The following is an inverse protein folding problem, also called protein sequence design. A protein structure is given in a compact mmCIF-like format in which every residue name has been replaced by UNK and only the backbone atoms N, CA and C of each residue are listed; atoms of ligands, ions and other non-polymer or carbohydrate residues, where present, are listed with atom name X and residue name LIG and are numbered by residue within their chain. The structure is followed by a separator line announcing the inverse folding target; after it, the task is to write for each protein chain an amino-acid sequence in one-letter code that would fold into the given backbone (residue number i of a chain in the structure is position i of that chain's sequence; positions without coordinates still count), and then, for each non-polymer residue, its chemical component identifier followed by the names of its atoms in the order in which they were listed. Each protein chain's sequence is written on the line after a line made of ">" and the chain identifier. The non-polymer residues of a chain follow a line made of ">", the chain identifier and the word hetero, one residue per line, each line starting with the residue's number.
data_IF_789877132601
#
_entry.id   IF_789877132601
#
_cell.length_a   1.000
_cell.length_b   1.000
_cell.length_c   1.000
_cell.angle_alpha   90.00
_cell.angle_beta   90.00
_cell.angle_gamma   90.00
#
_symmetry.space_group_name_H-M   'P 1'
#
loop_
_entity.id
_entity.type
_entity.pdbx_description
1 polymer ?
#
# COMPACT_ATOMS: atom_id res chain seq x y z
N UNK A 1 9.61 -7.76 -12.41
CA UNK A 1 9.89 -8.07 -13.45
C UNK A 1 9.62 -6.95 -14.17
N UNK A 2 10.97 -7.44 -15.36
CA UNK A 2 11.62 -6.23 -16.15
C UNK A 2 11.12 -6.78 -17.47
N UNK A 3 11.12 -6.03 -18.56
CA UNK A 3 11.21 -6.39 -19.69
C UNK A 3 11.42 -4.97 -20.78
N UNK A 4 11.91 -5.75 -21.86
CA UNK A 4 12.27 -4.71 -22.92
C UNK A 4 11.98 -5.33 -23.97
N UNK A 5 10.77 -5.04 -24.93
CA UNK A 5 10.35 -5.64 -26.41
C UNK A 5 10.68 -4.76 -27.44
N UNK A 6 11.02 -5.04 -28.45
CA UNK A 6 10.76 -4.13 -29.64
C UNK A 6 9.23 -3.79 -29.99
N UNK A 7 8.80 -2.53 -30.56
CA UNK A 7 7.11 -2.40 -30.63
C UNK A 7 7.09 -2.73 -32.39
N UNK A 8 5.60 -2.16 -33.06
CA UNK A 8 5.96 -2.48 -34.29
C UNK A 8 6.82 -1.46 -35.40
N UNK A 9 7.08 -0.49 -34.41
CA UNK A 9 8.03 -0.07 -35.10
C UNK A 9 9.72 -0.05 -35.17
N UNK A 10 9.87 -1.31 -34.31
CA UNK A 10 10.95 -1.53 -33.88
C UNK A 10 11.79 -0.59 -32.67
N UNK A 11 11.04 -0.18 -32.15
CA UNK A 11 11.43 0.42 -31.09
C UNK A 11 11.17 -0.44 -29.74
N UNK A 12 12.28 -0.11 -28.68
CA UNK A 12 12.22 -0.92 -27.60
C UNK A 12 10.87 -0.15 -26.32
N UNK A 13 10.26 -1.01 -25.99
CA UNK A 13 9.53 -0.78 -24.58
C UNK A 13 9.43 -1.52 -23.38
N UNK A 14 9.86 -0.84 -22.87
CA UNK A 14 9.87 -1.32 -21.09
C UNK A 14 8.95 -1.06 -20.17
N UNK A 15 8.72 -2.15 -19.44
CA UNK A 15 7.83 -2.00 -18.33
C UNK A 15 7.84 -0.31 -17.85
N UNK A 16 9.02 0.17 -17.30
CA UNK A 16 9.42 1.17 -16.84
C UNK A 16 8.53 2.33 -17.13
N UNK A 17 8.65 2.50 -18.59
CA UNK A 17 7.65 3.85 -19.41
C UNK A 17 6.05 3.57 -19.65
N UNK A 18 5.34 2.51 -18.86
CA UNK A 18 4.24 2.28 -18.71
C UNK A 18 3.79 2.54 -17.53
N UNK A 19 5.12 2.27 -16.02
CA UNK A 19 4.52 2.92 -14.81
C UNK A 19 3.84 4.29 -14.69
N UNK A 20 3.14 4.38 -13.37
CA UNK A 20 2.15 5.36 -13.29
C UNK A 20 0.60 5.02 -14.31
N UNK A 21 0.45 4.24 -15.54
CA UNK A 21 -0.30 4.05 -15.89
C UNK A 21 -1.22 2.56 -15.45
N UNK A 22 -2.13 2.39 -15.52
CA UNK A 22 -2.88 0.89 -15.53
C UNK A 22 -2.24 -0.16 -16.87
N UNK A 23 -2.17 -0.65 -17.04
CA UNK A 23 -1.58 -1.30 -17.87
C UNK A 23 -2.53 -2.61 -18.48
N UNK A 24 -2.92 -2.90 -19.98
CA UNK A 24 -4.02 -3.97 -19.83
C UNK A 24 -2.98 -4.97 -21.33
N UNK A 25 -2.14 -5.84 -20.49
CA UNK A 25 -1.12 -6.51 -21.15
C UNK A 25 -1.56 -7.71 -21.47
N UNK A 26 -2.38 -8.10 -22.77
CA UNK A 26 -3.10 -9.14 -23.52
C UNK A 26 -2.20 -9.87 -24.47
N UNK A 27 -1.96 -11.16 -24.32
CA UNK A 27 -1.08 -12.30 -25.35
C UNK A 27 -1.57 -12.70 -26.29
N UNK A 28 -1.30 -13.00 -27.34
CA UNK A 28 -2.35 -13.90 -28.28
C UNK A 28 -1.58 -14.39 -29.40
N UNK A 29 -1.59 -15.68 -29.59
CA UNK A 29 -1.19 -16.24 -30.46
C UNK A 29 -0.69 -15.94 -31.97
N UNK A 30 -0.73 -15.14 -32.34
CA UNK A 30 -0.59 -14.97 -33.70
C UNK A 30 -1.62 -13.83 -34.57
N UNK A 31 -0.76 -12.62 -35.09
CA UNK A 31 -1.66 -11.27 -35.60
C UNK A 31 -2.19 -11.71 -36.98
N UNK A 32 -3.31 -11.30 -36.62
CA UNK A 32 -4.30 -11.76 -38.41
C UNK A 32 -5.28 -12.60 -38.59
N UNK A 33 -4.58 -13.50 -37.89
CA UNK A 33 -5.96 -14.27 -37.62
C UNK A 33 -7.48 -14.15 -36.52
N UNK A 34 -8.40 -15.03 -36.94
CA UNK A 34 -9.81 -14.44 -36.49
C UNK A 34 -9.70 -13.86 -35.32
N UNK A 35 -9.73 -14.80 -34.37
CA UNK A 35 -10.08 -14.11 -32.93
C UNK A 35 -9.26 -12.98 -32.28
N UNK A 36 -7.84 -13.34 -32.90
CA UNK A 36 -6.73 -12.40 -32.74
C UNK A 36 -7.57 -10.71 -32.84
N UNK A 37 -7.84 -10.95 -34.36
CA UNK A 37 -8.37 -9.51 -35.08
C UNK A 37 -9.77 -9.04 -34.38
N UNK A 38 -10.25 -10.29 -33.84
CA UNK A 38 -11.69 -9.57 -32.88
C UNK A 38 -11.59 -9.20 -31.81
N UNK A 39 -10.20 -9.45 -31.20
CA UNK A 39 -9.87 -9.22 -29.95
C UNK A 39 -9.25 -7.76 -29.84
N UNK A 40 -8.44 -7.89 -30.70
CA UNK A 40 -7.93 -6.43 -31.04
C UNK A 40 -8.86 -5.17 -31.45
N UNK A 41 -9.75 -5.29 -32.13
CA UNK A 41 -10.69 -4.63 -32.82
C UNK A 41 -11.37 -4.11 -31.27
N UNK A 42 -11.91 -5.38 -30.63
CA UNK A 42 -12.53 -5.27 -29.64
C UNK A 42 -11.90 -3.88 -28.79
N UNK A 43 -11.02 -4.20 -27.75
CA UNK A 43 -9.83 -3.28 -27.24
C UNK A 43 -9.89 -2.15 -28.03
N UNK A 44 -9.74 -2.20 -29.27
CA UNK A 44 -9.40 -0.78 -30.20
C UNK A 44 -10.92 0.43 -29.87
N UNK A 45 -11.96 -0.30 -29.77
CA UNK A 45 -13.57 -0.35 -29.85
C UNK A 45 -13.40 0.75 -28.44
N UNK A 46 -12.87 -0.14 -27.35
CA UNK A 46 -12.68 0.39 -25.97
C UNK A 46 -11.33 1.53 -25.67
N UNK A 47 -10.55 1.80 -26.66
CA UNK A 47 -9.22 2.53 -26.34
C UNK A 47 -9.49 3.92 -25.38
N UNK A 48 -10.31 4.62 -26.26
CA UNK A 48 -10.81 5.98 -25.84
C UNK A 48 -11.14 5.97 -24.23
N UNK A 49 -11.62 4.97 -24.01
CA UNK A 49 -12.24 4.60 -22.16
C UNK A 49 -11.59 4.20 -21.63
N UNK A 50 -10.57 3.19 -21.61
CA UNK A 50 -9.52 2.82 -21.20
C UNK A 50 -7.91 4.18 -20.92
N UNK A 51 -7.77 5.02 -21.98
CA UNK A 51 -7.10 5.79 -21.88
C UNK A 51 -7.52 6.72 -20.73
N UNK A 52 -9.23 6.98 -20.86
CA UNK A 52 -9.47 8.36 -19.82
C UNK A 52 -9.27 7.52 -18.68
N UNK A 53 -9.39 6.39 -18.27
CA UNK A 53 -9.03 5.89 -16.95
C UNK A 53 -7.89 6.09 -16.74
N UNK A 54 -6.73 6.30 -17.83
CA UNK A 54 -5.06 6.17 -17.57
C UNK A 54 -4.88 5.06 -17.70
N UNK A 55 -5.26 3.58 -18.42
CA UNK A 55 -4.88 2.76 -19.02
C UNK A 55 -4.72 2.91 -20.55
N UNK A 56 -3.29 2.06 -20.67
CA UNK A 56 -2.25 1.72 -21.74
C UNK A 56 -2.81 -0.03 -22.09
N UNK A 57 -3.23 0.16 -23.57
CA UNK A 57 -3.81 -1.37 -24.14
C UNK A 57 -2.44 -1.85 -24.93
N UNK A 58 -1.78 -3.21 -24.09
CA UNK A 58 -0.70 -3.23 -24.47
C UNK A 58 -0.88 -5.22 -25.33
N UNK A 59 -0.83 -5.09 -26.75
CA UNK A 59 -0.81 -6.73 -27.14
C UNK A 59 0.67 -7.09 -27.58
N UNK A 60 0.68 -8.50 -27.35
CA UNK A 60 1.86 -9.28 -27.01
C UNK A 60 2.08 -10.16 -28.02
N UNK A 61 2.69 -10.77 -28.99
CA UNK A 61 2.92 -11.60 -29.80
C UNK A 61 4.33 -12.57 -30.18
N UNK A 62 4.13 -13.58 -30.57
CA UNK A 62 5.55 -13.76 -31.07
C UNK A 62 5.59 -13.77 -32.56
N UNK A 63 4.85 -12.55 -32.74
CA UNK A 63 4.80 -11.88 -34.49
C UNK A 63 6.32 -10.93 -34.53
N UNK A 64 6.99 -10.73 -35.23
CA UNK A 64 8.19 -10.25 -35.71
C UNK A 64 7.28 -8.59 -35.85
N UNK A 65 8.30 -7.01 -35.48
CA UNK A 65 8.29 -6.39 -35.90
C UNK A 65 6.77 -5.49 -37.20
N UNK A 66 7.50 -6.43 -37.77
CA UNK A 66 6.91 -5.68 -39.78
C UNK A 66 5.85 -6.32 -39.43
N UNK A 67 5.41 -7.86 -39.00
CA UNK A 67 4.51 -8.70 -39.01
C UNK A 67 3.07 -7.62 -38.51
N UNK A 68 3.57 -7.45 -36.93
CA UNK A 68 2.78 -6.56 -36.39
C UNK A 68 2.37 -4.56 -36.77
N UNK A 69 3.40 -4.47 -37.47
CA UNK A 69 3.12 -3.32 -38.40
C UNK A 69 1.81 -3.20 -39.39
N UNK A 70 1.86 -4.53 -39.87
CA UNK A 70 1.15 -4.47 -40.85
C UNK A 70 -0.25 -4.78 -40.38
N UNK A 71 -0.73 -5.57 -39.14
CA UNK A 71 -1.50 -5.72 -38.61
C UNK A 71 -2.36 -4.44 -37.93
N UNK A 72 -1.28 -4.07 -37.72
CA UNK A 72 -1.77 -2.49 -36.95
C UNK A 72 -2.44 -1.43 -38.17
N UNK A 73 -1.81 -1.36 -39.09
CA UNK A 73 -1.90 -0.51 -39.90
C UNK A 73 -3.58 -0.78 -40.93
N UNK A 74 -3.50 -2.65 -41.35
CA UNK A 74 -4.79 -2.81 -41.73
C UNK A 74 -5.99 -2.72 -41.04
N UNK A 75 -6.01 -2.70 -39.60
CA UNK A 75 -6.91 -2.44 -38.57
C UNK A 75 -7.00 -1.16 -38.15
N UNK A 76 -6.04 -0.46 -38.18
CA UNK A 76 -6.49 1.20 -37.80
C UNK A 76 -5.96 0.92 -36.23
N UNK A 77 -5.14 -0.28 -35.43
CA UNK A 77 -5.18 -0.37 -33.80
C UNK A 77 -3.95 0.96 -33.87
N UNK A 78 -4.20 1.29 -33.11
CA UNK A 78 -3.60 3.07 -31.99
C UNK A 78 -2.55 2.36 -30.58
N UNK A 79 -2.76 1.57 -30.75
CA UNK A 79 -2.19 0.93 -29.02
C UNK A 79 -0.87 0.08 -29.38
N UNK A 80 -0.03 -0.04 -27.89
CA UNK A 80 1.23 -0.51 -28.44
C UNK A 80 1.01 -2.13 -29.05
N UNK A 81 1.37 -2.27 -29.99
CA UNK A 81 1.97 -4.17 -29.96
C UNK A 81 3.65 -4.63 -30.01
N UNK A 82 3.74 -5.70 -28.99
CA UNK A 82 5.20 -6.20 -28.73
C UNK A 82 5.41 -7.25 -29.27
N UNK A 83 6.49 -7.40 -30.22
CA UNK A 83 6.93 -8.52 -30.27
C UNK A 83 7.77 -9.25 -29.67
N UNK A 84 7.42 -10.27 -28.77
CA UNK A 84 8.05 -11.72 -28.05
C UNK A 84 8.52 -12.39 -28.59
N UNK A 85 9.11 -12.20 -30.02
CA UNK A 85 9.71 -13.64 -31.03
C UNK A 85 10.49 -14.66 -30.11
N UNK A 86 11.22 -14.38 -29.10
CA UNK A 86 12.10 -15.68 -28.12
C UNK A 86 11.13 -15.74 -26.88
N UNK A 87 9.61 -15.04 -27.20
CA UNK A 87 8.76 -15.39 -25.75
C UNK A 87 9.25 -15.82 -24.57
N UNK A 88 10.05 -14.83 -24.14
CA UNK A 88 10.33 -14.54 -22.88
C UNK A 88 9.20 -14.16 -21.87
N UNK A 89 8.91 -12.93 -22.39
CA UNK A 89 7.56 -12.13 -21.51
C UNK A 89 6.30 -13.48 -21.55
N UNK A 90 6.23 -14.11 -22.76
CA UNK A 90 5.21 -15.09 -22.23
C UNK A 90 5.35 -16.12 -21.25
N UNK A 91 6.73 -16.55 -21.17
CA UNK A 91 7.28 -17.89 -20.49
C UNK A 91 6.84 -17.18 -18.89
N UNK A 92 7.66 -15.78 -18.71
CA UNK A 92 7.33 -15.17 -17.14
C UNK A 92 6.29 -15.06 -17.11
N UNK A 93 5.48 -14.98 -17.75
CA UNK A 93 3.85 -14.77 -17.58
C UNK A 93 3.01 -15.98 -17.36
N UNK A 94 3.76 -16.98 -17.37
CA UNK A 94 3.54 -18.82 -17.57
C UNK A 94 1.99 -19.13 -18.56
N UNK A 95 2.53 -17.91 -20.06
CA UNK A 95 1.09 -18.51 -20.89
C UNK A 95 1.80 -18.86 -22.13
N UNK A 96 3.27 -19.26 -22.04
CA UNK A 96 4.26 -20.55 -23.24
C UNK A 96 3.67 -21.87 -23.09
N UNK A 97 3.05 -22.12 -24.03
CA UNK A 97 2.53 -23.76 -24.34
C UNK A 97 3.22 -24.29 -25.62
N UNK A 98 4.35 -25.03 -24.92
CA UNK A 98 5.15 -25.67 -26.21
C UNK A 98 5.21 -24.73 -27.09
N UNK A 99 4.88 -24.72 -28.67
CA UNK A 99 5.16 -23.45 -29.28
C UNK A 99 4.08 -22.69 -29.98
N UNK A 100 2.95 -22.39 -28.99
CA UNK A 100 2.48 -21.75 -28.88
C UNK A 100 2.07 -20.51 -27.31
N UNK A 101 1.46 -19.48 -27.94
CA UNK A 101 0.88 -18.42 -26.55
C UNK A 101 -0.22 -19.12 -26.53
N UNK A 102 -0.98 -18.99 -24.69
CA UNK A 102 -2.29 -18.92 -25.04
C UNK A 102 -2.71 -17.28 -24.42
N UNK A 103 -3.81 -17.57 -25.12
CA UNK A 103 -4.62 -16.00 -25.25
C UNK A 103 -5.07 -15.73 -23.70
N UNK A 104 -4.72 -14.82 -23.26
CA UNK A 104 -4.34 -13.82 -22.21
C UNK A 104 -4.24 -13.01 -21.57
N UNK A 105 -4.66 -12.08 -20.32
CA UNK A 105 -4.78 -10.66 -20.40
C UNK A 105 -4.47 -10.74 -18.39
N UNK A 106 -3.52 -9.77 -18.43
CA UNK A 106 -3.12 -9.34 -17.61
C UNK A 106 -3.25 -7.70 -17.07
N UNK A 107 -3.94 -7.54 -16.09
CA UNK A 107 -3.97 -6.06 -15.58
C UNK A 107 -2.96 -5.70 -14.75
N UNK A 108 -1.92 -4.62 -15.01
CA UNK A 108 -0.68 -4.68 -14.14
C UNK A 108 -2.06 -3.17 -13.84
N UNK A 109 -1.16 -2.53 -12.33
CA UNK A 109 -1.63 -1.43 -11.60
C UNK A 109 -0.29 -0.25 -11.70
N UNK A 110 -0.29 0.93 -11.59
CA UNK A 110 0.41 2.09 -12.04
C UNK A 110 1.65 1.63 -11.70
N UNK A 111 2.01 0.74 -10.33
CA UNK A 111 3.49 0.44 -9.75
C UNK A 111 4.06 -1.19 -10.61
N UNK A 112 2.74 -1.70 -11.81
CA UNK A 112 3.51 -2.39 -12.42
C UNK A 112 3.29 -3.81 -11.83
N UNK A 113 2.29 -3.87 -10.70
CA UNK A 113 1.86 -5.20 -10.12
C UNK A 113 1.05 -5.55 -10.41
N UNK A 114 0.82 -7.09 -11.31
CA UNK A 114 -0.85 -7.56 -11.49
C UNK A 114 -1.73 -7.85 -10.27
N UNK A 115 -2.70 -7.04 -10.63
CA UNK A 115 -4.04 -6.92 -9.67
C UNK A 115 -5.03 -8.14 -10.47
N UNK A 116 -4.55 -8.63 -11.45
CA UNK A 116 -5.85 -9.13 -12.35
C UNK A 116 -5.44 -9.81 -13.70
N UNK A 117 -5.67 -11.23 -13.82
CA UNK A 117 -5.26 -12.15 -14.92
C UNK A 117 -6.74 -12.69 -15.30
N UNK A 118 -7.09 -12.83 -16.67
CA UNK A 118 -7.85 -13.81 -17.58
C UNK A 118 -6.94 -14.89 -17.98
N UNK A 119 -6.79 -15.87 -18.03
CA UNK A 119 -6.28 -17.02 -18.84
C UNK A 119 -7.22 -18.04 -19.29
N UNK A 120 -6.68 -18.58 -20.67
CA UNK A 120 -7.46 -19.07 -21.65
C UNK A 120 -8.65 -18.18 -22.25
N UNK A 121 -8.51 -17.11 -22.35
CA UNK A 121 -9.35 -16.40 -22.98
C UNK A 121 -10.23 -16.73 -24.21
N UNK A 122 -11.52 -16.93 -24.23
CA UNK A 122 -12.76 -15.99 -25.25
C UNK A 122 -12.92 -15.41 -25.27
N UNK A 123 -12.70 -15.17 -26.92
CA UNK A 123 -12.76 -13.48 -27.52
C UNK A 123 -14.11 -12.87 -26.80
N UNK A 124 -15.02 -13.47 -27.11
CA UNK A 124 -16.68 -12.47 -27.15
C UNK A 124 -16.49 -11.98 -25.75
N UNK A 125 -16.57 -10.69 -25.54
CA UNK A 125 -17.13 -10.43 -24.54
C UNK A 125 -15.40 -9.97 -23.75
N UNK A 126 -14.82 -10.12 -23.99
CA UNK A 126 -13.50 -10.18 -23.18
C UNK A 126 -13.05 -8.46 -22.64
N UNK A 127 -12.96 -7.89 -23.95
CA UNK A 127 -12.48 -6.79 -24.09
C UNK A 127 -13.96 -5.54 -23.29
N UNK A 128 -14.65 -6.38 -22.69
CA UNK A 128 -15.88 -5.49 -22.22
C UNK A 128 -15.75 -5.76 -20.66
N UNK A 129 -15.22 -6.75 -20.28
CA UNK A 129 -15.12 -7.32 -18.96
C UNK A 129 -13.42 -6.80 -18.57
N UNK A 130 -12.54 -6.71 -19.61
CA UNK A 130 -11.11 -6.00 -19.17
C UNK A 130 -11.76 -4.74 -18.77
N UNK A 131 -12.33 -3.91 -20.00
CA UNK A 131 -13.09 -1.94 -19.29
C UNK A 131 -13.48 -2.27 -17.78
N UNK A 132 -14.47 -3.05 -17.66
CA UNK A 132 -15.21 -2.74 -16.36
C UNK A 132 -14.48 -3.12 -15.41
N UNK A 133 -13.11 -4.27 -15.32
CA UNK A 133 -12.54 -4.16 -14.32
C UNK A 133 -11.44 -3.46 -14.14
N UNK A 134 -11.03 -2.98 -15.36
CA UNK A 134 -9.97 -1.67 -14.83
C UNK A 134 -10.51 -0.24 -14.72
N UNK A 135 -12.53 0.08 -14.47
CA UNK A 135 -13.32 0.89 -14.12
C UNK A 135 -13.53 0.67 -12.34
N UNK A 136 -13.64 -0.60 -12.34
CA UNK A 136 -13.61 -0.74 -10.37
C UNK A 136 -12.10 -0.76 -9.97
N UNK A 137 -11.27 -0.95 -10.67
CA UNK A 137 -9.90 -0.39 -9.64
C UNK A 137 -9.87 0.19 -10.09
N UNK A 138 -9.71 1.51 -11.25
CA UNK A 138 -9.95 2.88 -11.15
C UNK A 138 -10.24 3.51 -10.25
N UNK A 139 -11.79 3.38 -9.93
CA UNK A 139 -12.50 4.09 -9.02
C UNK A 139 -12.09 3.60 -7.60
N UNK A 140 -11.69 2.53 -7.23
CA UNK A 140 -10.78 2.21 -6.14
C UNK A 140 -9.88 2.62 -5.37
N UNK A 141 -8.74 3.15 -6.68
CA UNK A 141 -7.56 3.76 -6.48
C UNK A 141 -7.77 4.83 -6.03
N UNK A 142 -8.89 5.72 -6.43
CA UNK A 142 -9.20 7.17 -6.19
C UNK A 142 -9.71 7.04 -4.75
N UNK A 143 -10.57 6.11 -4.19
CA UNK A 143 -11.12 6.63 -3.31
C UNK A 143 -9.88 6.48 -2.08
N UNK A 144 -10.22 7.43 -0.88
CA UNK A 144 -9.32 7.48 0.53
C UNK A 144 -9.33 5.91 0.63
N UNK A 145 -7.94 5.18 1.12
CA UNK A 145 -7.27 4.42 1.63
C UNK A 145 -8.69 3.81 2.46
N UNK A 146 -9.33 2.86 2.82
CA UNK A 146 -10.44 2.06 3.71
C UNK A 146 -9.53 2.05 5.00
N UNK A 147 -8.44 1.27 5.24
CA UNK A 147 -7.34 1.25 6.57
C UNK A 147 -7.17 2.17 7.33
N UNK A 148 -6.69 3.58 6.62
CA UNK A 148 -6.34 5.06 7.23
C UNK A 148 -7.96 4.97 7.43
N UNK A 149 -8.84 5.26 6.87
CA UNK A 149 -10.18 5.29 6.76
C UNK A 149 -10.48 4.97 8.69
N UNK A 150 -10.28 3.36 8.45
CA UNK A 150 -11.06 2.56 9.40
C UNK A 150 -10.08 2.91 10.83
N UNK A 151 -8.88 3.06 10.80
CA UNK A 151 -8.04 3.41 12.01
C UNK A 151 -8.49 4.28 13.44
N UNK A 152 -8.88 4.01 14.19
CA UNK A 152 -9.40 4.95 15.53
C UNK A 152 -8.49 4.33 16.72
N UNK A 153 -8.65 5.17 17.27
CA UNK A 153 -7.78 5.58 18.56
C UNK A 153 -8.90 4.38 19.97
N UNK A 154 -8.77 3.40 19.32
CA UNK A 154 -9.82 2.72 19.95
C UNK A 154 -9.06 1.95 21.19
N UNK A 155 -10.15 2.12 22.44
CA UNK A 155 -9.63 2.07 24.10
C UNK A 155 -10.20 0.26 24.48
N UNK A 156 -11.55 -0.04 23.92
CA UNK A 156 -11.87 -1.45 24.14
C UNK A 156 -11.46 -2.34 24.17
N UNK A 157 -10.40 -2.94 24.68
CA UNK A 157 -9.75 -4.12 24.53
C UNK A 157 -10.02 -5.27 25.39
N UNK A 158 -9.80 -6.57 24.84
CA UNK A 158 -9.90 -8.25 25.45
C UNK A 158 -8.51 -8.34 25.58
N UNK A 159 -8.31 -9.12 26.71
CA UNK A 159 -6.69 -9.20 26.93
C UNK A 159 -6.18 -10.26 26.32
N UNK A 160 -7.20 -11.09 25.76
CA UNK A 160 -5.94 -12.12 24.75
C UNK A 160 -4.98 -11.78 24.22
N UNK A 161 -4.09 -12.74 24.16
CA UNK A 161 -2.61 -12.74 23.58
C UNK A 161 -2.63 -12.57 22.54
N UNK A 162 -1.84 -11.96 21.95
CA UNK A 162 -0.89 -11.78 20.55
C UNK A 162 -0.16 -11.98 20.36
N UNK A 163 -0.10 -13.22 19.03
CA UNK A 163 1.01 -13.85 18.94
C UNK A 163 2.40 -13.49 18.55
N UNK A 164 3.50 -13.36 18.89
CA UNK A 164 4.70 -13.27 18.54
C UNK A 164 4.85 -12.88 16.69
N UNK A 165 4.81 -13.81 16.64
CA UNK A 165 4.75 -13.61 14.52
C UNK A 165 3.95 -12.24 14.25
N UNK A 166 2.61 -12.01 15.00
CA UNK A 166 1.80 -11.12 14.70
C UNK A 166 2.55 -9.40 14.87
N UNK A 167 2.77 -9.64 16.37
CA UNK A 167 3.86 -8.69 16.71
C UNK A 167 4.99 -8.38 15.81
N UNK A 168 5.54 -9.31 15.65
CA UNK A 168 6.69 -9.26 14.43
C UNK A 168 6.24 -8.08 13.42
N UNK A 169 4.94 -8.93 12.92
CA UNK A 169 4.94 -8.17 11.35
C UNK A 169 4.66 -6.59 11.47
N UNK A 170 4.03 -6.15 12.80
CA UNK A 170 3.93 -4.92 13.01
C UNK A 170 5.19 -4.04 12.86
N UNK A 171 6.23 -4.87 13.74
CA UNK A 171 7.27 -3.89 13.78
C UNK A 171 8.29 -4.01 12.50
N UNK A 172 7.97 -5.18 11.80
CA UNK A 172 8.71 -5.46 10.02
C UNK A 172 7.83 -4.10 9.59
N UNK A 173 6.27 -3.64 9.15
CA UNK A 173 5.74 -3.19 8.75
C UNK A 173 6.36 -1.57 9.04
N UNK A 174 6.47 -1.53 10.97
CA UNK A 174 7.04 0.40 11.06
C UNK A 174 7.97 -0.03 10.13
N UNK A 175 9.36 -1.01 9.96
CA UNK A 175 10.39 -0.56 9.80
C UNK A 175 10.56 -0.41 8.79
N UNK A 176 9.79 -1.03 7.49
CA UNK A 176 9.35 -0.46 6.04
C UNK A 176 9.44 1.48 5.81
N UNK A 177 9.42 2.05 6.92
CA UNK A 177 9.25 3.41 6.34
C UNK A 177 10.20 3.65 6.21
N UNK A 178 10.54 4.89 5.34
CA UNK A 178 11.19 5.62 4.91
C UNK A 178 12.14 6.39 6.02
N UNK A 179 12.83 6.69 5.86
CA UNK A 179 13.75 8.14 7.26
C UNK A 179 15.09 8.76 6.17
N UNK A 180 15.13 9.50 6.54
CA UNK A 180 16.44 10.53 6.72
C UNK A 180 17.66 10.07 6.30
N UNK A 181 18.29 10.26 5.01
CA UNK A 181 19.61 9.13 4.74
C UNK A 181 19.49 7.69 4.98
N UNK A 182 18.30 7.38 5.03
CA UNK A 182 17.83 5.74 5.67
C UNK A 182 18.43 5.28 7.16
N UNK A 183 18.49 6.21 8.05
CA UNK A 183 19.27 6.17 9.29
C UNK A 183 18.01 5.22 10.36
N UNK A 184 17.06 5.29 10.19
CA UNK A 184 16.09 4.33 10.77
C UNK A 184 15.97 4.00 12.49
N UNK A 185 16.04 5.15 12.57
CA UNK A 185 16.56 5.82 14.07
C UNK A 185 15.30 6.01 14.99
N UNK A 186 14.64 4.33 14.46
CA UNK A 186 13.35 4.06 15.45
C UNK A 186 14.45 2.65 16.33
N UNK A 187 13.76 2.62 17.80
CA UNK A 187 13.84 1.57 18.46
C UNK A 187 12.58 1.28 19.59
N UNK A 188 12.24 0.00 18.90
CA UNK A 188 11.08 -0.71 19.91
C UNK A 188 11.27 -1.33 20.30
N UNK A 189 10.53 -1.32 21.98
CA UNK A 189 10.86 -2.67 22.47
C UNK A 189 9.34 -3.35 22.71
N UNK A 190 9.33 -4.59 22.43
CA UNK A 190 8.02 -4.95 22.71
C UNK A 190 7.65 -5.40 24.19
N UNK A 191 6.72 -4.99 24.87
CA UNK A 191 6.58 -5.27 26.12
C UNK A 191 5.32 -6.59 26.65
N UNK A 192 5.53 -7.63 26.81
CA UNK A 192 4.59 -8.59 27.19
C UNK A 192 4.95 -9.35 28.57
N UNK A 193 4.32 -10.13 29.32
CA UNK A 193 4.58 -10.71 30.60
C UNK A 193 5.02 -9.64 31.91
N UNK A 194 5.87 -10.05 32.85
CA UNK A 194 6.07 -9.49 34.09
C UNK A 194 6.40 -8.02 33.71
N UNK A 195 7.36 -7.82 32.39
CA UNK A 195 7.52 -6.11 32.46
C UNK A 195 6.54 -5.16 31.90
N UNK A 196 5.64 -5.84 31.67
CA UNK A 196 4.04 -5.12 31.01
C UNK A 196 3.22 -4.68 32.40
N UNK A 197 3.32 -5.30 33.88
CA UNK A 197 2.68 -5.01 34.78
C UNK A 197 3.89 -3.57 34.91
N UNK A 198 4.85 -4.28 35.14
CA UNK A 198 5.58 -2.79 35.25
C UNK A 198 5.51 -1.45 34.85
N UNK A 199 5.28 -1.65 32.99
CA UNK A 199 4.95 -0.35 32.22
C UNK A 199 3.69 -0.06 32.73
N UNK A 200 2.45 -0.87 32.80
CA UNK A 200 1.28 -0.42 33.66
C UNK A 200 0.69 0.35 34.73
N UNK A 201 1.90 0.17 35.76
CA UNK A 201 1.67 0.90 36.78
C UNK A 201 2.30 2.19 36.96
N UNK A 202 2.66 2.42 35.57
CA UNK A 202 3.74 3.98 35.40
C UNK A 202 2.72 4.77 34.31
N UNK A 203 1.19 3.98 34.15
CA UNK A 203 0.33 4.63 33.14
C UNK A 203 -0.75 5.82 34.33
N UNK A 204 -0.96 6.45 34.12
CA UNK A 204 -1.84 7.77 35.15
C UNK A 204 -3.30 7.11 34.76
N UNK A 205 -4.58 7.08 35.83
CA UNK A 205 -5.59 6.57 36.16
C UNK A 205 -6.40 7.10 34.91
N UNK A 206 -6.18 7.89 33.87
CA UNK A 206 -6.92 8.58 32.70
C UNK A 206 -6.74 7.42 31.57
N UNK A 207 -5.75 6.54 31.76
CA UNK A 207 -5.02 5.46 30.57
C UNK A 207 -5.49 3.92 31.73
N UNK A 208 -6.84 4.16 32.40
CA UNK A 208 -7.26 2.42 32.89
C UNK A 208 -7.09 1.50 32.02
N UNK A 209 -8.34 1.81 30.87
CA UNK A 209 -8.39 0.81 29.30
C UNK A 209 -7.26 0.25 29.20
N UNK A 210 -5.83 0.85 29.05
CA UNK A 210 -4.69 0.29 28.21
C UNK A 210 -4.22 -0.90 29.66
N UNK A 211 -4.58 -0.87 30.76
CA UNK A 211 -4.34 -2.21 31.57
C UNK A 211 -4.97 -3.22 30.92
N UNK A 212 -5.87 -3.60 30.37
CA UNK A 212 -6.50 -4.72 29.83
C UNK A 212 -5.21 -5.13 28.28
N UNK A 213 -4.54 -4.17 28.25
CA UNK A 213 -3.66 -4.54 26.51
C UNK A 213 -2.54 -5.86 27.23
N UNK A 214 -3.07 -6.67 26.30
CA UNK A 214 -1.95 -7.89 26.09
C UNK A 214 -0.04 -7.83 25.91
N UNK A 215 0.25 -6.31 25.33
CA UNK A 215 1.07 -5.92 24.64
C UNK A 215 1.18 -4.42 24.54
N UNK A 216 2.58 -4.06 24.80
CA UNK A 216 2.52 -2.87 24.48
C UNK A 216 4.63 -2.70 24.14
N UNK A 217 4.43 -1.49 22.94
CA UNK A 217 5.33 -1.55 22.59
C UNK A 217 6.19 -0.10 22.90
N UNK A 218 6.82 0.06 23.09
CA UNK A 218 7.76 0.89 23.75
C UNK A 218 8.69 1.90 22.30
N UNK A 219 8.01 3.18 21.99
CA UNK A 219 8.91 3.38 20.82
C UNK A 219 10.01 4.43 21.61
N UNK A 220 11.31 4.30 21.25
CA UNK A 220 12.40 5.08 21.62
C UNK A 220 13.47 5.54 20.44
N UNK A 221 13.81 6.92 20.89
CA UNK A 221 14.81 7.50 19.58
C UNK A 221 15.36 8.29 20.35
N UNK A 222 16.92 8.54 19.96
CA UNK A 222 17.92 9.54 20.12
C UNK A 222 18.30 10.41 18.95
N UNK A 223 18.54 11.90 19.52
CA UNK A 223 18.76 12.51 18.63
C UNK A 223 19.92 12.13 17.62
N UNK A 224 20.35 11.73 17.70
CA UNK A 224 22.31 11.61 17.60
C UNK A 224 21.87 9.97 16.35
N UNK A 225 20.63 9.65 16.28
CA UNK A 225 19.83 8.02 15.47
C UNK A 225 19.84 8.41 14.39
N UNK A 226 19.63 10.19 14.08
CA UNK A 226 19.06 10.95 12.81
C UNK A 226 19.80 12.14 12.48
N UNK A 227 19.44 12.43 11.15
CA UNK A 227 19.29 13.67 10.37
C UNK A 227 19.04 14.99 11.83
N UNK A 228 20.11 15.85 11.82
CA UNK A 228 19.85 17.10 12.23
C UNK A 228 20.75 18.06 11.46
N UNK A 229 19.55 18.43 10.78
CA UNK A 229 19.93 19.93 9.85
C UNK A 229 19.16 21.39 10.34
N UNK A 230 19.82 22.25 9.76
CA UNK A 230 19.67 23.62 9.90
C UNK A 230 18.17 24.03 9.72
N UNK A 231 18.05 24.82 10.56
CA UNK A 231 16.88 25.47 10.76
C UNK A 231 15.55 24.72 11.73
N UNK A 232 16.55 23.72 12.84
CA UNK A 232 15.66 23.18 14.19
C UNK A 232 15.11 21.66 12.87
N UNK A 233 15.73 21.03 11.96
CA UNK A 233 15.26 20.43 11.29
C UNK A 233 15.88 18.38 12.09
N UNK A 234 15.31 18.68 13.09
CA UNK A 234 15.73 17.35 14.12
C UNK A 234 14.71 16.14 13.32
N UNK A 235 15.18 15.10 12.57
CA UNK A 235 14.23 14.34 12.19
C UNK A 235 14.11 13.00 13.00
N UNK A 236 14.88 12.70 14.11
CA UNK A 236 14.50 11.29 14.44
C UNK A 236 13.16 11.30 15.21
N UNK A 237 12.15 11.98 15.79
CA UNK A 237 11.18 11.64 16.15
C UNK A 237 9.66 11.87 14.85
N UNK A 238 10.21 12.77 13.92
CA UNK A 238 9.29 12.81 12.91
C UNK A 238 9.60 11.22 11.85
N UNK A 239 10.91 10.83 11.85
CA UNK A 239 10.70 9.71 11.42
C UNK A 239 10.39 8.09 11.77
N UNK A 240 10.01 8.42 13.59
CA UNK A 240 9.38 7.24 14.48
C UNK A 240 8.17 7.40 14.26
N UNK A 241 7.34 8.87 13.87
CA UNK A 241 5.98 8.98 13.85
C UNK A 241 5.94 8.13 12.46
N UNK A 242 6.82 8.44 11.17
CA UNK A 242 6.77 7.36 10.07
C UNK A 242 6.15 6.20 10.21
N UNK A 243 7.54 5.55 11.12
CA UNK A 243 7.45 4.09 11.43
C UNK A 243 5.97 3.65 12.50
N UNK A 244 5.81 4.76 13.31
CA UNK A 244 4.50 4.07 13.99
C UNK A 244 3.39 4.34 13.19
N UNK A 245 3.43 5.20 12.03
CA UNK A 245 2.23 5.38 11.25
C UNK A 245 1.90 3.56 10.44
N UNK A 246 2.87 3.48 9.94
CA UNK A 246 3.06 2.18 9.05
C UNK A 246 2.35 0.79 9.76
N UNK A 247 2.94 0.81 11.15
CA UNK A 247 2.23 -0.08 12.41
C UNK A 247 1.26 0.50 12.65
N UNK A 248 0.45 1.16 12.85
CA UNK A 248 -1.12 1.22 12.76
C UNK A 248 -1.67 0.94 11.84
N UNK A 249 -1.36 0.86 10.48
CA UNK A 249 -2.20 0.29 9.26
C UNK A 249 -1.66 -0.93 9.22
N UNK A 250 -0.49 -1.60 9.42
CA UNK A 250 -0.71 -2.81 9.64
C UNK A 250 -1.32 -3.94 10.32
N UNK A 251 -1.39 -3.14 11.71
CA UNK A 251 -2.64 -3.46 12.70
C UNK A 251 -4.25 -3.59 12.72
N UNK A 252 -4.14 -2.58 11.84
CA UNK A 252 -6.08 -2.23 11.47
C UNK A 252 -5.65 -3.46 10.20
N UNK A 253 -5.36 -4.03 9.20
CA UNK A 253 -5.41 -4.70 8.51
C UNK A 253 -5.59 -5.85 9.03
N UNK A 254 -4.91 -5.94 10.74
CA UNK A 254 -4.82 -7.23 11.24
C UNK A 254 -6.15 -7.36 11.87
N UNK A 255 -6.87 -6.33 11.79
CA UNK A 255 -8.07 -6.43 12.83
C UNK A 255 -7.77 -6.00 14.35
N UNK A 256 -6.28 -5.59 14.51
CA UNK A 256 -5.95 -4.97 16.09
C UNK A 256 -6.47 -3.81 15.90
N UNK A 257 -6.01 -3.50 17.13
CA UNK A 257 -6.31 -1.85 17.64
C UNK A 257 -4.60 -1.60 18.12
N UNK A 258 -3.90 -0.60 17.70
CA UNK A 258 -2.61 0.03 17.91
C UNK A 258 -2.90 1.37 18.27
N UNK A 259 -3.13 1.97 19.68
CA UNK A 259 -3.26 2.83 20.27
C UNK A 259 -2.13 3.86 20.97
N UNK A 260 -0.94 4.69 20.08
CA UNK A 260 -0.44 5.50 20.70
C UNK A 260 -0.51 6.36 21.38
N UNK A 261 -0.10 6.38 22.69
CA UNK A 261 -0.21 7.40 24.37
C UNK A 261 0.72 8.28 24.15
N UNK A 262 0.47 9.03 25.39
CA UNK A 262 1.72 10.16 25.39
C UNK A 262 1.69 10.28 27.60
N UNK A 263 0.61 9.85 27.88
CA UNK A 263 0.14 9.90 28.94
C UNK A 263 1.23 8.38 30.00
N UNK A 264 1.62 8.50 30.43
CA UNK A 264 2.74 7.76 31.30
C UNK A 264 3.93 8.22 31.79
N UNK A 265 4.71 7.89 32.99
CA UNK A 265 5.73 8.26 33.49
C UNK A 265 7.10 7.30 32.51
N UNK A 266 7.73 8.53 31.73
CA UNK A 266 9.12 8.21 30.87
C UNK A 266 10.00 7.40 31.51
N UNK A 267 10.09 8.19 32.96
CA UNK A 267 11.48 7.92 33.36
C UNK A 267 11.11 5.93 34.06
N UNK A 268 10.09 5.80 34.64
CA UNK A 268 9.65 5.02 35.26
C UNK A 268 9.75 3.58 34.03
N UNK A 269 9.21 4.09 33.27
CA UNK A 269 9.33 3.13 32.45
C UNK A 269 10.54 3.06 31.56
N UNK A 270 11.50 4.03 31.27
CA UNK A 270 12.75 3.74 30.65
C UNK A 270 13.52 2.94 31.52
N UNK A 271 13.56 3.10 32.98
CA UNK A 271 14.14 2.35 34.10
C UNK A 271 13.65 0.82 33.98
N UNK A 272 12.32 0.37 33.72
CA UNK A 272 11.73 -0.88 33.66
C UNK A 272 12.37 -1.43 32.35
N UNK A 273 12.20 -0.57 31.22
CA UNK A 273 12.43 -1.51 29.95
C UNK A 273 14.22 -1.76 29.90
N UNK A 274 14.85 -0.78 30.58
CA UNK A 274 16.28 -0.52 30.51
C UNK A 274 16.91 0.24 28.79
N UNK A 275 16.15 1.38 28.80
CA UNK A 275 16.13 2.42 28.21
C UNK A 275 17.27 3.16 28.48
N UNK A 276 18.18 4.10 27.62
CA UNK A 276 19.08 4.57 28.32
C UNK A 276 18.73 6.14 28.57
N UNK A 277 18.95 6.55 29.30
CA UNK A 277 18.52 7.79 30.20
C UNK A 277 18.24 9.27 29.19
N UNK A 278 19.38 9.23 28.43
CA UNK A 278 19.43 10.48 26.47
C UNK A 278 18.45 10.26 25.69
N UNK A 279 17.98 8.82 25.65
CA UNK A 279 16.85 8.27 24.64
C UNK A 279 15.65 9.17 25.20
N UNK A 280 14.58 9.87 24.19
CA UNK A 280 13.64 9.82 23.79
C UNK A 280 12.61 8.57 24.15
N UNK A 281 11.84 8.77 25.32
CA UNK A 281 10.57 7.52 24.73
C UNK A 281 9.31 8.59 24.60
N UNK A 282 9.14 8.38 23.34
CA UNK A 282 8.17 9.41 22.33
C UNK A 282 6.62 8.71 22.67
N UNK A 283 6.48 7.64 22.27
CA UNK A 283 5.14 6.83 23.15
C UNK A 283 5.02 5.16 22.91
N UNK A 284 4.12 5.30 23.83
CA UNK A 284 4.00 3.68 24.37
C UNK A 284 2.66 3.54 23.01
N UNK A 285 2.82 2.39 22.33
CA UNK A 285 1.73 2.11 21.41
C UNK A 285 0.82 1.09 22.17
N UNK A 286 -0.40 0.92 22.58
CA UNK A 286 -1.06 -0.23 23.08
C UNK A 286 -1.64 -1.05 22.19
N UNK A 287 -1.07 -2.36 22.10
CA UNK A 287 -1.60 -3.25 21.51
C UNK A 287 -2.92 -4.17 22.14
N UNK A 288 -4.24 -4.48 21.42
CA UNK A 288 -4.89 -5.63 21.74
C UNK A 288 -6.14 -5.46 20.87
N UNK A 289 -6.94 -6.84 20.55
CA UNK A 289 -8.04 -6.51 19.86
C UNK A 289 -8.88 -6.23 20.51
N UNK A 290 -9.64 -5.94 19.68
CA UNK A 290 -10.58 -4.85 20.27
C UNK A 290 -11.92 -5.78 20.93
N UNK A 291 -12.01 -5.12 22.18
CA UNK A 291 -12.63 -5.18 23.89
C UNK A 291 -14.44 -4.95 23.24
N UNK A 292 -15.09 -4.95 24.72
CA UNK A 292 -16.57 -4.22 24.43
C UNK A 292 -16.46 -3.05 25.10
N UNK A 293 -16.92 -2.42 24.06
CA UNK A 293 -17.28 -0.25 24.69
C UNK A 293 -18.11 -0.37 26.10
N UNK A 294 -18.72 -1.26 26.24
CA UNK A 294 -19.86 -1.37 27.64
C UNK A 294 -18.78 -1.01 29.07
N UNK A 295 -17.23 -1.81 28.67
CA UNK A 295 -16.42 -1.55 29.87
C UNK A 295 -16.02 -0.31 29.95
N UNK A 296 -15.93 0.80 29.03
CA UNK A 296 -15.36 2.23 28.97
C UNK A 296 -16.28 3.12 30.13
N UNK A 297 -15.54 4.44 30.60
CA UNK A 297 -15.89 5.34 31.12
C UNK A 297 -17.02 6.08 29.72
N UNK A 298 -17.86 6.74 30.33
CA UNK A 298 -19.40 6.96 29.17
C UNK A 298 -18.60 8.20 28.09
N UNK A 299 -17.43 8.69 28.82
CA UNK A 299 -17.11 10.05 27.92
C UNK A 299 -15.72 9.27 27.19
N UNK A 300 -15.13 7.77 27.33
CA UNK A 300 -14.61 6.83 26.29
C UNK A 300 -15.12 6.63 25.32
N UNK A 301 -16.31 6.10 25.79
CA UNK A 301 -17.46 4.70 25.14
C UNK A 301 -18.04 5.91 23.91
N UNK A 302 -18.58 6.60 24.48
CA UNK A 302 -18.76 8.10 23.34
C UNK A 302 -17.58 8.49 22.46
N UNK A 303 -16.28 8.39 22.82
CA UNK A 303 -15.39 8.83 21.83
C UNK A 303 -15.44 7.15 20.58
N UNK A 304 -15.40 6.09 21.17
CA UNK A 304 -15.13 4.82 20.78
C UNK A 304 -15.92 4.71 19.46
N UNK A 305 -17.54 4.90 19.73
CA UNK A 305 -18.88 5.04 18.97
C UNK A 305 -18.85 6.20 18.01
N UNK A 306 -18.25 7.36 18.68
CA UNK A 306 -18.39 8.46 17.66
C UNK A 306 -18.13 9.20 16.42
N UNK A 307 -18.43 9.55 15.44
CA UNK A 307 -17.77 10.10 14.63
C UNK A 307 -15.90 10.60 14.59
N UNK A 308 -15.74 10.23 13.46
CA UNK A 308 -14.05 11.29 13.13
C UNK A 308 -14.43 12.71 13.30
N UNK A 309 -13.42 13.42 14.76
CA UNK A 309 -13.66 14.73 14.79
C UNK A 309 -12.47 14.74 14.57
N UNK A 310 -11.94 16.24 13.29
CA UNK A 310 -10.65 17.09 12.82
C UNK A 310 -11.24 18.39 12.74
N UNK A 311 -9.97 19.14 12.46
CA UNK A 311 -10.39 20.71 11.78
C UNK A 311 -10.85 20.16 10.45
N UNK A 312 -11.42 21.34 9.91
CA UNK A 312 -11.41 21.52 8.40
C UNK A 312 -10.38 21.29 7.46
N UNK A 313 -10.71 20.96 6.61
CA UNK A 313 -9.34 21.00 5.51
C UNK A 313 -8.52 22.00 5.30
N UNK A 314 -9.43 23.51 5.48
CA UNK A 314 -8.89 24.27 5.01
C UNK A 314 -7.87 25.05 6.01
N UNK A 315 -7.82 24.27 7.58
CA UNK A 315 -7.06 24.79 8.62
C UNK A 315 -5.45 24.08 8.46
N UNK A 316 -5.35 23.17 7.41
CA UNK A 316 -4.39 22.52 7.34
C UNK A 316 -3.32 22.48 5.84
N UNK A 317 -4.83 22.56 4.47
CA UNK A 317 -4.01 22.51 3.53
C UNK A 317 -4.11 24.17 2.96
N UNK A 318 -2.93 24.51 2.32
CA UNK A 318 -2.36 25.43 1.47
C UNK A 318 -2.36 25.28 -0.06
N UNK A 319 -2.58 25.90 -0.69
CA UNK A 319 -2.29 25.54 -2.03
C UNK A 319 -1.50 26.81 -2.88
N UNK A 320 -0.23 26.65 -2.93
CA UNK A 320 1.11 28.16 -3.25
C UNK A 320 1.24 28.89 -1.83
N UNK A 321 0.79 28.75 -1.22
CA UNK A 321 1.15 29.14 0.61
C UNK A 321 0.62 28.54 1.17
N UNK A 322 0.92 28.63 2.34
CA UNK A 322 0.29 28.43 3.67
C UNK A 322 -1.16 28.77 4.12
N UNK A 323 -2.06 27.78 4.83
CA UNK A 323 -3.76 27.83 4.71
C UNK A 323 -3.43 29.61 5.60
N UNK A 324 -4.31 30.12 4.98
CA UNK A 324 -4.64 31.72 5.57
C UNK A 324 -5.18 31.31 7.18
N UNK A 325 -5.07 31.55 8.31
CA UNK A 325 -5.50 31.67 9.67
C UNK A 325 -7.03 32.04 9.24
N UNK A 326 -7.59 31.74 9.41
CA UNK A 326 -9.27 32.33 9.87
C UNK A 326 -9.60 33.67 8.93
N UNK A 327 -10.55 32.80 7.88
CA UNK A 327 -11.28 33.81 7.26
C UNK A 327 -12.71 33.66 7.78
#
# INVERSE_FOLDING_TARGET
>A
MKFALPNKDGQLVELSSLLGRYVVLYFYPKAGTPGCTQEALAFQKHLARLRELGAEVVGVSPDRPQTLQRFSAKHGLEFLLLSDADAVLAEAYGVRKGRRVERSTFLLDRAGIVRWAWRRVLVPGHAEEVLATVEALAQADREMNGLIQARRAKRALRPDPIAQEDIQRLIEAAHLAPSCFNNQPWRFVVVQGEKLEAVKKALPGGNYWALKSPAIVAVASHPDLDCRLSDNRDYFLFDCGMAVGFLMIQATQMGLVAHPIAGYDPIAVKEALGIPKDYVLITLVVLGWPGDPGELSDKHRELELGPRVRKPLSAVLGWNSLPKEGT
#
